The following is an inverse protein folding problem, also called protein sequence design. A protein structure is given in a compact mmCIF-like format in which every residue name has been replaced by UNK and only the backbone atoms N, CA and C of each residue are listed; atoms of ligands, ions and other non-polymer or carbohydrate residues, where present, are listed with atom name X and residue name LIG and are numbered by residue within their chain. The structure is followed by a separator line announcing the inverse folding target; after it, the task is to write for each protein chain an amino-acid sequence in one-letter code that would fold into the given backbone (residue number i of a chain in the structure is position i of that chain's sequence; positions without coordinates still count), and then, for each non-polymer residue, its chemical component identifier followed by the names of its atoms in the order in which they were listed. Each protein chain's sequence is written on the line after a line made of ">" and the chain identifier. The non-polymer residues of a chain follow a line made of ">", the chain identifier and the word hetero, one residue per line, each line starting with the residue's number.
data_IF_263311631508
#
_entry.id   IF_263311631508
#
_cell.length_a   1.000
_cell.length_b   1.000
_cell.length_c   1.000
_cell.angle_alpha   90.00
_cell.angle_beta   90.00
_cell.angle_gamma   90.00
#
_symmetry.space_group_name_H-M   'P 1'
#
loop_
_entity.id
_entity.type
_entity.pdbx_description
1 polymer ?
#
# COMPACT_ATOMS: atom_id res chain seq x y z
N UNK A 1 26.75 0.29 -5.59
CA UNK A 1 26.79 1.75 -4.89
C UNK A 1 25.95 1.68 -3.59
N UNK A 2 26.49 2.55 -2.74
CA UNK A 2 25.62 2.49 -1.42
C UNK A 2 24.28 3.07 -1.96
N UNK A 3 22.97 3.33 -1.62
CA UNK A 3 22.07 4.43 -1.96
C UNK A 3 21.72 4.94 0.06
N UNK A 4 22.14 5.81 -0.19
CA UNK A 4 22.62 6.46 1.19
C UNK A 4 20.44 6.74 1.59
N UNK A 5 19.63 6.55 1.96
CA UNK A 5 18.45 6.85 2.84
C UNK A 5 18.93 7.23 4.12
N UNK A 6 18.20 9.04 4.17
CA UNK A 6 18.20 9.69 5.00
C UNK A 6 16.76 9.63 5.60
N UNK A 7 16.87 9.35 6.56
CA UNK A 7 15.43 8.86 7.29
C UNK A 7 15.76 10.28 8.33
N UNK A 8 14.67 10.85 8.30
CA UNK A 8 14.33 11.72 9.33
C UNK A 8 13.17 11.30 10.39
N UNK A 9 13.65 10.98 11.28
CA UNK A 9 12.96 10.61 12.80
C UNK A 9 12.37 11.98 12.87
N UNK A 10 11.13 12.23 13.07
CA UNK A 10 10.52 13.27 14.32
C UNK A 10 10.14 12.39 16.13
N UNK A 11 11.45 12.77 16.93
CA UNK A 11 11.36 12.60 18.31
C UNK A 11 9.80 13.84 18.29
N UNK A 12 9.24 12.36 18.99
CA UNK A 12 8.15 13.26 19.63
C UNK A 12 8.06 14.60 20.87
N UNK A 13 8.18 16.05 20.28
CA UNK A 13 8.15 16.82 20.83
C UNK A 13 7.04 17.45 20.09
N UNK A 14 6.13 17.85 20.45
CA UNK A 14 4.69 18.37 19.95
C UNK A 14 5.17 19.85 19.52
N UNK A 15 5.64 19.92 17.97
CA UNK A 15 6.04 20.78 17.11
C UNK A 15 4.02 21.42 16.00
N UNK A 16 3.81 22.09 16.28
CA UNK A 16 2.25 22.71 15.59
C UNK A 16 2.95 23.15 14.42
N UNK A 17 3.08 21.82 13.47
CA UNK A 17 3.72 22.71 12.18
C UNK A 17 2.51 23.42 11.51
N UNK A 18 2.30 24.77 11.76
CA UNK A 18 0.86 25.34 10.86
C UNK A 18 0.84 24.84 9.32
N UNK A 19 -0.48 23.96 9.23
CA UNK A 19 -1.32 24.04 7.80
C UNK A 19 -0.39 25.08 6.73
N UNK A 20 0.39 26.03 7.11
CA UNK A 20 0.51 27.19 6.54
C UNK A 20 1.82 27.38 5.32
N UNK A 21 2.57 25.60 6.22
CA UNK A 21 4.17 25.47 5.41
C UNK A 21 3.63 24.23 4.57
N UNK A 22 2.63 23.78 4.73
CA UNK A 22 2.40 22.56 3.80
C UNK A 22 1.72 23.04 2.60
N UNK A 23 0.82 23.99 2.90
CA UNK A 23 0.43 25.06 1.47
C UNK A 23 1.44 25.33 0.80
N UNK A 24 2.19 26.23 1.35
CA UNK A 24 3.85 26.82 1.10
C UNK A 24 4.03 26.19 0.13
N UNK A 25 4.99 24.66 0.47
CA UNK A 25 5.53 23.82 -0.15
C UNK A 25 4.41 23.21 -1.46
N UNK A 26 3.22 23.10 -1.61
CA UNK A 26 1.97 22.80 -2.61
C UNK A 26 1.85 23.93 -4.25
N UNK A 27 1.86 25.41 -3.33
CA UNK A 27 1.61 26.52 -4.36
C UNK A 27 3.57 26.55 -5.03
N UNK A 28 4.24 26.17 -4.30
CA UNK A 28 5.79 26.64 -5.03
C UNK A 28 5.66 24.98 -6.42
N UNK A 29 5.21 24.16 -6.52
CA UNK A 29 4.55 23.12 -7.40
C UNK A 29 3.60 23.49 -8.14
N UNK A 30 3.05 24.73 -8.25
CA UNK A 30 1.86 24.89 -9.26
C UNK A 30 2.33 25.45 -10.29
N UNK A 31 3.76 26.09 -10.60
CA UNK A 31 3.70 26.91 -11.83
C UNK A 31 5.32 26.67 -12.36
N UNK A 32 5.28 25.38 -13.28
CA UNK A 32 6.34 25.07 -14.51
C UNK A 32 5.58 24.65 -15.27
N UNK A 33 4.36 25.00 -16.32
CA UNK A 33 4.45 24.29 -17.74
C UNK A 33 5.11 24.83 -18.33
N UNK A 34 6.34 23.93 -18.96
CA UNK A 34 7.23 24.06 -19.87
C UNK A 34 7.24 23.51 -21.22
N UNK A 35 7.38 23.20 -22.28
CA UNK A 35 7.21 22.34 -23.13
C UNK A 35 8.58 20.98 -23.36
N UNK A 36 8.46 20.13 -23.31
CA UNK A 36 8.87 18.85 -23.82
C UNK A 36 9.91 18.71 -24.99
N UNK A 37 11.29 18.41 -25.15
CA UNK A 37 12.21 17.86 -25.88
C UNK A 37 11.98 16.15 -24.96
N UNK A 38 11.30 15.05 -25.67
CA UNK A 38 11.40 13.64 -25.45
C UNK A 38 12.69 13.19 -25.67
N UNK A 39 13.84 13.45 -24.23
CA UNK A 39 14.36 12.17 -24.57
C UNK A 39 13.93 11.02 -22.95
N UNK A 40 14.26 9.82 -23.82
CA UNK A 40 13.96 8.15 -23.41
C UNK A 40 15.06 8.21 -22.30
N UNK A 41 14.86 8.64 -21.15
CA UNK A 41 16.07 8.54 -20.53
C UNK A 41 15.62 6.66 -19.41
N UNK A 42 15.86 5.78 -20.43
CA UNK A 42 15.95 4.09 -19.44
C UNK A 42 16.84 4.34 -18.27
N UNK A 43 16.19 4.69 -16.75
CA UNK A 43 17.02 3.89 -15.51
C UNK A 43 17.18 2.71 -15.98
N UNK A 44 17.83 2.05 -15.84
CA UNK A 44 18.00 0.83 -15.67
C UNK A 44 17.71 0.39 -14.74
N UNK A 45 16.53 -0.28 -14.53
CA UNK A 45 16.03 -0.90 -12.96
C UNK A 45 17.34 -1.56 -12.42
N UNK A 46 17.52 -1.11 -11.11
CA UNK A 46 18.55 -2.22 -10.86
C UNK A 46 18.15 -3.50 -10.56
N UNK A 47 18.96 -4.14 -11.63
CA UNK A 47 18.75 -5.82 -11.92
C UNK A 47 19.05 -6.24 -11.12
N UNK A 48 17.92 -7.26 -10.79
CA UNK A 48 17.86 -8.22 -9.48
C UNK A 48 18.58 -9.61 -9.99
N UNK A 49 19.76 -9.51 -10.43
CA UNK A 49 20.68 -10.57 -10.46
C UNK A 49 20.38 -11.90 -9.57
N UNK A 50 19.91 -11.62 -8.57
CA UNK A 50 20.34 -12.90 -7.52
C UNK A 50 19.38 -13.18 -7.06
N UNK A 51 18.17 -12.63 -7.12
CA UNK A 51 16.81 -13.43 -6.96
C UNK A 51 16.24 -14.92 -7.33
N UNK A 52 16.31 -15.56 -6.50
CA UNK A 52 16.15 -16.92 -7.97
C UNK A 52 14.23 -17.04 -7.96
N UNK A 53 13.22 -16.31 -7.64
CA UNK A 53 12.13 -16.09 -7.80
C UNK A 53 11.56 -14.79 -7.50
N UNK A 54 11.01 -13.95 -8.22
CA UNK A 54 10.57 -13.01 -8.34
C UNK A 54 9.10 -13.07 -9.19
N UNK A 55 8.01 -13.38 -8.86
CA UNK A 55 6.83 -12.91 -9.53
C UNK A 55 6.12 -11.52 -9.67
N UNK A 56 6.25 -11.28 -11.06
CA UNK A 56 5.43 -10.01 -11.34
C UNK A 56 3.47 -10.17 -11.61
N UNK A 57 3.05 -9.21 -11.11
CA UNK A 57 1.74 -9.24 -11.53
C UNK A 57 1.35 -7.54 -12.26
N UNK A 58 1.01 -7.95 -13.22
CA UNK A 58 1.17 -6.66 -14.93
C UNK A 58 -0.78 -6.06 -14.26
N UNK A 59 -0.42 -4.94 -14.52
CA UNK A 59 -0.96 -4.07 -14.41
C UNK A 59 -2.95 -4.40 -15.09
N UNK A 60 -2.90 -5.27 -15.94
CA UNK A 60 -3.53 -5.87 -16.84
C UNK A 60 -4.60 -7.12 -16.34
N UNK A 61 -3.43 -7.65 -15.78
CA UNK A 61 -3.81 -9.14 -14.59
C UNK A 61 -4.71 -8.21 -13.34
N UNK A 62 -3.75 -7.19 -12.80
CA UNK A 62 -4.33 -6.31 -11.74
C UNK A 62 -6.24 -5.69 -11.84
N UNK A 63 -5.87 -5.32 -13.16
CA UNK A 63 -7.39 -4.66 -13.62
C UNK A 63 -8.36 -6.14 -13.78
N UNK A 64 -8.06 -7.18 -14.22
CA UNK A 64 -8.83 -8.55 -15.08
C UNK A 64 -9.48 -9.02 -13.51
N UNK A 65 -8.22 -9.03 -12.44
CA UNK A 65 -9.10 -9.47 -11.32
C UNK A 65 -10.29 -8.36 -10.54
N UNK A 66 -9.70 -7.52 -10.48
CA UNK A 66 -10.18 -6.13 -10.08
C UNK A 66 -10.50 -6.77 -8.28
N UNK A 67 -9.29 -6.85 -7.54
CA UNK A 67 -9.57 -7.76 -6.70
C UNK A 67 -10.73 -6.54 -5.44
N UNK A 68 -11.62 -7.76 -4.80
CA UNK A 68 -12.01 -7.52 -3.24
C UNK A 68 -11.19 -7.60 -2.23
N UNK A 69 -9.90 -8.06 -2.05
CA UNK A 69 -8.83 -8.41 -1.25
C UNK A 69 -7.82 -8.27 -2.04
N UNK A 70 -6.67 -8.51 -1.35
CA UNK A 70 -5.03 -7.73 -1.62
C UNK A 70 -4.70 -9.57 -1.55
N UNK A 71 -5.60 -10.42 -0.97
CA UNK A 71 -5.59 -12.23 -1.32
C UNK A 71 -5.70 -12.49 -2.29
N UNK A 72 -6.77 -12.02 -3.28
CA UNK A 72 -7.14 -12.23 -4.56
C UNK A 72 -5.76 -12.22 -5.59
N UNK A 73 -5.20 -10.87 -5.49
CA UNK A 73 -3.71 -10.74 -5.87
C UNK A 73 -2.96 -11.08 -5.56
N UNK A 74 -2.49 -11.42 -4.52
CA UNK A 74 -1.22 -12.10 -4.33
C UNK A 74 -1.68 -14.25 -4.40
N UNK A 75 -2.74 -14.53 -4.76
CA UNK A 75 -2.61 -15.76 -5.04
C UNK A 75 -2.50 -16.14 -6.34
N UNK A 76 -1.85 -14.91 -6.98
CA UNK A 76 -1.30 -15.39 -8.08
C UNK A 76 0.12 -15.68 -8.34
N UNK A 77 0.93 -15.39 -7.07
CA UNK A 77 2.07 -15.48 -6.13
C UNK A 77 2.66 -17.06 -5.97
N UNK A 78 2.58 -18.07 -6.62
CA UNK A 78 3.49 -19.52 -6.06
C UNK A 78 4.07 -19.14 -5.09
N UNK A 79 3.93 -19.53 -3.58
CA UNK A 79 4.62 -19.75 -2.18
C UNK A 79 4.11 -18.41 -1.05
N UNK A 80 3.27 -17.51 -2.00
CA UNK A 80 2.67 -16.60 -1.09
C UNK A 80 1.43 -17.01 -0.59
N UNK A 81 0.63 -16.69 0.47
CA UNK A 81 -0.02 -17.18 1.35
C UNK A 81 -0.77 -16.24 1.88
N UNK A 82 -2.26 -15.39 1.63
CA UNK A 82 -2.36 -14.75 2.89
C UNK A 82 -3.94 -15.42 3.33
N UNK A 83 -3.84 -15.21 4.59
CA UNK A 83 -5.17 -15.23 5.36
C UNK A 83 -6.14 -14.22 5.34
N UNK A 84 -7.44 -14.23 5.17
CA UNK A 84 -7.74 -13.12 5.11
C UNK A 84 -8.94 -13.30 6.25
N UNK A 85 -8.92 -12.10 6.73
CA UNK A 85 -9.58 -12.19 8.40
C UNK A 85 -11.17 -11.57 8.30
N UNK A 86 -11.48 -10.52 8.58
CA UNK A 86 -13.05 -9.86 8.50
C UNK A 86 -12.27 -8.61 7.84
N UNK A 87 -13.23 -8.48 6.95
CA UNK A 87 -13.17 -7.13 5.86
C UNK A 87 -12.01 -7.37 5.36
N UNK A 88 -10.78 -6.18 5.34
CA UNK A 88 -9.41 -5.83 4.58
C UNK A 88 -8.20 -6.32 5.59
N UNK A 89 -9.01 -7.24 6.58
CA UNK A 89 -7.66 -7.93 7.53
C UNK A 89 -6.75 -8.74 6.93
N UNK A 90 -5.92 -8.93 6.74
CA UNK A 90 -4.80 -9.98 5.89
C UNK A 90 -3.85 -10.13 6.86
N UNK A 91 -3.04 -11.63 6.79
CA UNK A 91 -2.15 -12.13 7.41
C UNK A 91 -1.63 -12.97 6.50
N UNK A 92 -0.34 -12.58 6.36
CA UNK A 92 1.01 -12.39 5.42
C UNK A 92 1.92 -13.70 5.46
N UNK A 93 2.46 -14.69 4.40
CA UNK A 93 3.37 -15.43 4.72
C UNK A 93 3.72 -15.64 3.53
N UNK A 94 5.35 -14.87 3.01
CA UNK A 94 6.02 -15.71 1.60
C UNK A 94 7.78 -16.85 2.68
N UNK A 95 6.85 -18.32 1.75
CA UNK A 95 7.85 -19.43 1.93
C UNK A 95 8.16 -18.88 3.49
N UNK A 96 7.23 -18.97 4.39
CA UNK A 96 7.46 -18.81 6.11
C UNK A 96 6.33 -19.47 6.29
N UNK A 97 6.03 -19.99 8.21
CA UNK A 97 4.98 -20.05 8.91
C UNK A 97 4.64 -18.27 9.05
N UNK A 98 3.39 -18.30 9.17
CA UNK A 98 2.25 -17.01 9.45
C UNK A 98 2.80 -16.73 11.23
N UNK A 99 3.01 -15.21 11.35
CA UNK A 99 2.93 -14.16 12.09
C UNK A 99 4.96 -15.07 12.99
N UNK A 100 5.40 -15.29 12.14
CA UNK A 100 6.95 -15.55 12.13
C UNK A 100 7.77 -14.13 12.42
N UNK A 101 8.28 -14.45 13.40
CA UNK A 101 9.17 -12.89 13.81
C UNK A 101 9.26 -12.35 15.18
N UNK A 102 9.54 -11.05 15.85
CA UNK A 102 9.87 -10.22 16.77
C UNK A 102 8.06 -10.18 16.75
N UNK A 103 7.47 -10.52 18.22
CA UNK A 103 5.85 -9.71 17.87
C UNK A 103 5.07 -10.61 16.88
N UNK A 104 5.48 -11.27 16.91
CA UNK A 104 4.35 -12.83 15.77
C UNK A 104 3.77 -11.84 14.49
N UNK A 105 4.90 -11.05 14.11
CA UNK A 105 4.38 -10.07 12.94
C UNK A 105 5.07 -10.55 11.48
N UNK A 106 5.63 -11.82 11.31
CA UNK A 106 6.51 -11.74 10.21
C UNK A 106 7.52 -11.21 9.66
N UNK A 107 8.14 -11.58 9.03
CA UNK A 107 9.67 -11.41 8.87
C UNK A 107 9.61 -11.05 7.57
N UNK A 108 8.90 -10.24 6.51
CA UNK A 108 8.79 -9.63 5.20
C UNK A 108 8.45 -8.40 5.54
N UNK A 109 8.70 -7.64 4.18
CA UNK A 109 8.97 -6.47 3.93
C UNK A 109 7.79 -6.27 3.22
N UNK A 110 6.55 -4.97 2.84
CA UNK A 110 5.72 -4.16 2.03
C UNK A 110 6.36 -2.91 1.95
N UNK A 111 7.10 -2.94 0.91
CA UNK A 111 7.19 -1.29 0.10
C UNK A 111 6.08 -0.38 -1.36
N UNK A 112 6.29 0.22 -1.41
CA UNK A 112 5.40 1.34 -2.40
C UNK A 112 6.38 2.58 -2.88
N UNK A 113 6.70 1.90 -4.14
CA UNK A 113 7.92 2.80 -5.32
C UNK A 113 9.19 2.98 -3.84
N UNK A 114 9.84 1.85 -3.35
CA UNK A 114 10.78 1.76 -2.74
C UNK A 114 10.59 2.14 -0.98
N UNK A 115 9.46 2.61 -0.84
CA UNK A 115 9.39 3.46 0.27
C UNK A 115 8.65 2.55 1.37
N UNK A 116 9.17 1.73 2.25
CA UNK A 116 8.51 0.78 3.25
C UNK A 116 7.50 1.38 4.11
N UNK A 117 6.15 0.62 3.61
CA UNK A 117 4.80 1.30 4.80
C UNK A 117 4.65 0.72 6.18
N UNK A 118 5.91 0.60 6.64
CA UNK A 118 5.57 0.35 8.10
C UNK A 118 7.13 0.90 8.38
N UNK A 119 6.80 1.44 9.96
CA UNK A 119 7.95 2.15 10.92
C UNK A 119 8.64 1.01 10.91
N UNK A 120 10.37 1.45 11.17
CA UNK A 120 10.73 -0.02 11.73
C UNK A 120 10.77 -0.67 13.32
N UNK A 121 10.63 -1.54 13.45
CA UNK A 121 10.14 -2.42 14.45
C UNK A 121 8.59 -2.38 14.56
N UNK A 122 7.88 -1.95 13.53
CA UNK A 122 6.20 -2.16 13.93
C UNK A 122 5.87 -3.49 13.19
N UNK A 123 4.76 -4.26 13.63
CA UNK A 123 4.00 -5.21 13.03
C UNK A 123 3.89 -4.73 11.98
N UNK A 124 3.44 -5.78 10.51
CA UNK A 124 2.90 -5.28 8.89
C UNK A 124 1.81 -6.26 9.29
N UNK A 125 1.27 -6.78 10.72
CA UNK A 125 -0.41 -7.35 9.92
C UNK A 125 -1.08 -6.27 9.52
N UNK A 126 -2.11 -6.17 8.94
CA UNK A 126 -3.12 -5.55 8.49
C UNK A 126 -2.25 -4.26 7.88
N UNK A 127 -1.30 -4.12 7.40
CA UNK A 127 -0.31 -2.96 6.78
C UNK A 127 -1.38 -2.74 4.94
N UNK A 128 -1.20 -3.85 4.81
CA UNK A 128 -1.82 -4.19 3.35
C UNK A 128 -3.16 -3.38 3.33
N UNK A 129 -3.98 -2.70 4.14
CA UNK A 129 -5.07 -1.63 3.92
C UNK A 129 -4.41 -0.16 3.49
N UNK A 130 -3.19 -0.43 3.68
CA UNK A 130 -2.30 1.64 3.25
C UNK A 130 -1.95 1.58 1.75
N UNK A 131 -2.03 0.31 0.95
CA UNK A 131 -1.95 0.79 -0.27
C UNK A 131 -2.69 0.03 -1.19
N UNK A 132 -2.87 0.60 -2.04
CA UNK A 132 -4.16 0.53 -3.10
C UNK A 132 -3.61 -0.77 -4.76
N UNK A 133 -3.85 -1.89 -3.93
CA UNK A 133 -3.29 -2.55 -5.14
C UNK A 133 -3.59 -2.57 -6.34
N UNK A 134 -5.40 -2.28 -6.34
CA UNK A 134 -5.95 -1.90 -7.87
C UNK A 134 -5.56 -0.79 -8.66
N UNK A 135 -4.63 0.13 -8.12
CA UNK A 135 -4.38 1.31 -8.35
C UNK A 135 -2.77 1.33 -9.00
N UNK A 136 -2.39 -0.27 -8.45
CA UNK A 136 -0.64 -0.43 -8.86
C UNK A 136 -0.60 -1.06 -9.92
N UNK A 137 0.17 -0.72 -10.86
CA UNK A 137 0.80 -0.47 -11.73
C UNK A 137 1.19 -1.99 -12.20
N UNK A 138 2.20 -2.85 -10.87
CA UNK A 138 2.83 -3.92 -10.99
C UNK A 138 2.65 -4.10 -9.63
N UNK A 139 2.66 -5.64 -9.13
CA UNK A 139 2.83 -5.71 -7.81
C UNK A 139 3.79 -6.95 -8.12
N UNK A 140 5.03 -6.58 -7.35
CA UNK A 140 6.19 -7.67 -7.36
C UNK A 140 6.53 -8.81 -6.29
N UNK A 141 6.50 -10.00 -6.00
CA UNK A 141 6.61 -10.78 -5.42
C UNK A 141 7.92 -11.40 -5.27
N UNK A 142 8.75 -10.98 -4.00
CA UNK A 142 10.34 -11.16 -4.05
C UNK A 142 10.66 -12.08 -3.25
N UNK A 143 10.99 -13.48 -3.44
CA UNK A 143 11.01 -14.70 -2.65
C UNK A 143 11.85 -14.56 -2.12
N UNK A 144 12.39 -15.02 -0.75
CA UNK A 144 13.61 -15.00 -0.39
C UNK A 144 14.14 -14.22 0.62
N UNK A 145 15.62 -14.27 0.70
CA UNK A 145 16.14 -13.52 1.86
C UNK A 145 16.63 -11.79 0.88
N UNK A 146 15.84 -10.44 1.28
CA UNK A 146 16.35 -9.51 0.73
C UNK A 146 16.62 -8.92 1.73
N UNK A 147 17.45 -9.30 2.94
CA UNK A 147 18.24 -8.21 3.47
C UNK A 147 18.78 -7.57 3.42
N UNK A 148 19.60 -7.56 2.66
CA UNK A 148 21.41 -7.21 2.33
C UNK A 148 20.68 -5.69 1.64
N UNK A 149 19.26 -6.01 1.18
CA UNK A 149 19.26 -4.35 -0.15
C UNK A 149 17.87 -3.92 0.61
N UNK A 150 17.38 -4.39 1.43
CA UNK A 150 15.99 -3.58 2.09
C UNK A 150 15.87 -3.54 3.52
N UNK A 151 16.67 -4.06 4.19
CA UNK A 151 16.85 -4.05 5.61
C UNK A 151 16.21 -5.37 6.39
N UNK A 152 16.64 -5.39 7.73
CA UNK A 152 16.63 -6.94 8.30
C UNK A 152 14.87 -7.46 8.50
N UNK A 153 13.61 -6.72 7.99
CA UNK A 153 12.35 -6.93 7.88
C UNK A 153 12.35 -7.83 6.46
N UNK A 154 12.82 -7.87 5.35
CA UNK A 154 13.10 -8.65 4.42
C UNK A 154 13.69 -9.97 4.65
N UNK A 155 13.54 -10.70 5.35
CA UNK A 155 13.88 -12.10 5.71
C UNK A 155 13.24 -13.39 4.62
N UNK A 156 12.28 -12.70 4.89
CA UNK A 156 11.47 -14.43 4.45
C UNK A 156 11.43 -13.30 2.73
N UNK A 157 11.03 -12.79 1.99
CA UNK A 157 11.10 -11.75 1.18
C UNK A 157 10.47 -10.31 1.25
N UNK A 158 9.84 -9.91 -0.07
CA UNK A 158 9.07 -8.85 0.35
C UNK A 158 7.85 -8.58 -1.31
N UNK A 159 7.10 -7.89 -0.87
CA UNK A 159 5.77 -7.39 -1.48
C UNK A 159 6.63 -5.94 -2.03
N UNK A 160 6.65 -5.88 -3.22
CA UNK A 160 6.75 -4.59 -4.22
C UNK A 160 5.38 -3.62 -4.77
N UNK A 161 5.26 -2.85 -4.51
CA UNK A 161 3.86 -2.22 -5.28
C UNK A 161 4.49 -1.18 -5.70
N UNK A 162 4.12 -1.03 -7.45
CA UNK A 162 4.68 0.07 -7.88
C UNK A 162 3.47 0.93 -8.15
N UNK A 163 3.43 2.20 -7.82
CA UNK A 163 2.46 3.11 -7.70
C UNK A 163 1.51 3.19 -9.52
N UNK A 164 0.53 3.51 -9.48
CA UNK A 164 -0.05 4.05 -10.73
C UNK A 164 1.19 4.57 -11.85
N UNK A 165 0.56 4.59 -12.86
CA UNK A 165 2.39 4.73 -14.29
C UNK A 165 1.54 5.94 -14.83
N UNK A 166 2.50 6.97 -15.17
CA UNK A 166 1.86 8.04 -16.58
C UNK A 166 1.42 7.49 -17.85
N UNK A 167 1.57 6.67 -17.87
CA UNK A 167 1.34 6.06 -18.84
C UNK A 167 -0.11 4.58 -18.82
N UNK A 168 -0.54 4.36 -19.62
CA UNK A 168 -1.71 3.25 -19.88
C UNK A 168 -3.33 3.62 -19.84
N UNK A 169 -4.27 2.91 -19.90
CA UNK A 169 -5.40 3.67 -19.95
C UNK A 169 -6.23 4.43 -18.99
N UNK A 170 -7.15 5.38 -18.94
CA UNK A 170 -7.56 6.02 -18.12
C UNK A 170 -9.22 4.77 -18.24
N UNK A 171 -9.77 5.10 -16.96
CA UNK A 171 -10.69 3.59 -16.97
C UNK A 171 -12.10 4.45 -15.58
N UNK A 172 -12.97 3.54 -15.50
CA UNK A 172 -13.66 4.19 -14.45
C UNK A 172 -14.20 3.09 -14.69
N UNK A 173 -14.75 2.34 -13.59
CA UNK A 173 -15.82 1.02 -12.83
C UNK A 173 -16.27 1.17 -11.83
N UNK A 174 -17.72 0.62 -11.92
CA UNK A 174 -18.37 0.81 -10.90
C UNK A 174 -18.90 -1.04 -10.78
N UNK A 175 -19.18 -1.35 -9.40
CA UNK A 175 -19.44 -2.41 -8.94
C UNK A 175 -20.61 -2.30 -8.01
N UNK A 176 -21.49 -3.40 -8.62
CA UNK A 176 -22.87 -3.59 -7.36
C UNK A 176 -22.96 -5.02 -6.88
N UNK A 177 -22.82 -5.58 -5.92
CA UNK A 177 -23.24 -7.42 -6.01
C UNK A 177 -24.87 -7.52 -4.96
N UNK A 178 -24.97 -8.17 -5.26
CA UNK A 178 -26.71 -8.61 -4.44
C UNK A 178 -26.30 -8.41 -2.72
N UNK A 179 -25.29 -8.23 -2.34
CA UNK A 179 -25.34 -8.03 -1.39
C UNK A 179 -25.36 -6.58 -0.71
N UNK A 180 -25.69 -5.52 -1.84
CA UNK A 180 -25.51 -3.84 -1.50
C UNK A 180 -24.36 -3.75 -1.20
N UNK A 181 -23.28 -4.24 -1.69
CA UNK A 181 -21.74 -3.37 -1.94
C UNK A 181 -21.76 -2.76 -3.03
N UNK A 182 -20.93 -1.64 -2.70
CA UNK A 182 -20.78 -0.49 -3.97
C UNK A 182 -19.12 -0.92 -3.90
N UNK A 183 -18.70 -0.82 -5.10
CA UNK A 183 -17.00 -0.48 -5.16
C UNK A 183 -17.04 0.98 -6.56
N UNK A 184 -16.68 1.69 -6.45
CA UNK A 184 -16.19 2.71 -7.79
C UNK A 184 -14.46 2.83 -7.66
N UNK A 185 -14.20 2.62 -9.16
CA UNK A 185 -12.72 2.80 -9.30
C UNK A 185 -12.65 3.89 -10.35
N UNK A 186 -11.40 5.24 -10.16
CA UNK A 186 -11.58 6.25 -11.38
C UNK A 186 -9.68 6.08 -11.68
N UNK A 187 -9.45 5.94 -12.58
CA UNK A 187 -7.86 6.01 -13.05
C UNK A 187 -8.18 7.27 -14.25
N UNK A 188 -7.53 8.11 -13.57
CA UNK A 188 -6.91 9.33 -14.92
C UNK A 188 -5.69 9.57 -14.99
N UNK A 189 -4.71 9.58 -16.21
CA UNK A 189 -3.75 9.81 -16.55
C UNK A 189 -3.89 11.01 -17.97
N UNK A 190 -3.02 11.89 -17.32
CA UNK A 190 -2.81 13.39 -18.98
C UNK A 190 -1.43 12.92 -18.82
N UNK A 191 -1.10 13.87 -19.73
CA UNK A 191 0.19 14.20 -20.98
C UNK A 191 1.72 13.57 -20.37
N UNK A 192 1.62 12.31 -19.67
CA UNK A 192 2.71 11.34 -19.11
C UNK A 192 3.27 12.08 -18.20
N UNK A 193 2.35 13.35 -17.49
CA UNK A 193 3.50 13.56 -16.22
C UNK A 193 2.38 13.94 -14.58
N UNK A 194 1.13 13.48 -15.16
CA UNK A 194 0.11 13.17 -14.11
C UNK A 194 -0.65 11.84 -14.55
N UNK A 195 -0.66 11.55 -12.94
CA UNK A 195 -1.38 10.20 -13.07
C UNK A 195 -2.06 10.36 -11.57
N UNK A 196 -3.29 9.85 -11.81
CA UNK A 196 -4.29 9.78 -10.15
C UNK A 196 -5.23 8.61 -10.39
N UNK A 197 -5.36 7.91 -9.00
CA UNK A 197 -6.30 6.91 -8.89
C UNK A 197 -6.84 7.12 -7.43
N UNK A 198 -8.32 6.72 -7.87
CA UNK A 198 -9.32 6.84 -6.80
C UNK A 198 -10.25 5.44 -6.73
N UNK A 199 -10.15 4.84 -5.46
CA UNK A 199 -10.81 3.80 -4.85
C UNK A 199 -12.20 3.78 -3.94
N UNK A 200 -13.04 3.45 -4.02
CA UNK A 200 -14.39 4.04 -2.96
C UNK A 200 -15.01 2.33 -3.07
N UNK A 201 -14.88 2.24 -1.98
CA UNK A 201 -15.59 0.66 -1.19
C UNK A 201 -16.46 0.80 -0.19
N UNK A 202 -17.48 0.08 -0.32
CA UNK A 202 -18.58 0.27 0.75
C UNK A 202 -19.38 -1.44 0.88
N UNK A 203 -18.34 -2.04 1.72
CA UNK A 203 -19.04 -3.63 1.92
C UNK A 203 -20.09 -3.80 3.00
N UNK A 204 -21.78 -4.10 3.24
CA UNK A 204 -22.05 -4.02 3.60
C UNK A 204 -21.90 -5.72 4.95
N UNK A 205 -21.14 -6.37 3.88
CA UNK A 205 -20.79 -7.84 4.58
C UNK A 205 -21.49 -9.07 4.38
N UNK A 206 -21.07 -10.01 4.93
CA UNK A 206 -21.98 -11.48 4.84
C UNK A 206 -23.07 -11.70 6.06
N UNK A 207 -22.41 -11.05 6.84
CA UNK A 207 -23.16 -11.53 8.42
C UNK A 207 -23.20 -10.17 9.27
N UNK A 208 -23.70 -9.86 9.95
CA UNK A 208 -24.27 -8.32 11.01
C UNK A 208 -22.89 -8.02 11.65
N UNK A 209 -22.30 -6.53 11.23
CA UNK A 209 -21.47 -6.19 11.81
C UNK A 209 -20.18 -6.64 11.15
N UNK A 210 -19.54 -7.30 10.05
CA UNK A 210 -19.03 -7.36 9.01
C UNK A 210 -18.56 -6.73 7.77
N UNK A 211 -19.48 -5.54 7.94
CA UNK A 211 -18.92 -4.58 6.89
C UNK A 211 -17.76 -3.83 7.14
N UNK A 212 -17.24 -3.17 5.86
CA UNK A 212 -16.26 -2.29 5.68
C UNK A 212 -16.57 -1.27 4.67
N UNK A 213 -16.18 0.16 4.78
CA UNK A 213 -15.81 1.28 3.78
C UNK A 213 -14.21 1.66 4.24
N UNK A 214 -13.99 1.75 2.55
CA UNK A 214 -12.39 1.95 2.43
C UNK A 214 -12.75 2.97 1.47
N UNK A 215 -11.50 4.01 1.52
CA UNK A 215 -11.09 5.17 0.40
C UNK A 215 -10.16 4.82 0.15
N UNK A 216 -9.27 5.40 -1.11
CA UNK A 216 -7.99 5.08 -1.76
C UNK A 216 -8.05 6.15 -2.39
N UNK A 217 -7.13 6.70 -2.51
CA UNK A 217 -6.29 8.06 -3.70
C UNK A 217 -5.16 7.70 -3.83
N UNK A 218 -4.37 8.33 -4.87
CA UNK A 218 -2.95 8.20 -4.83
C UNK A 218 -3.17 9.31 -6.43
N UNK A 219 -1.84 10.22 -6.13
CA UNK A 219 -1.43 11.12 -7.11
C UNK A 219 -0.54 10.85 -7.21
N UNK A 220 -0.06 10.81 -8.64
CA UNK A 220 1.65 10.75 -8.80
C UNK A 220 1.88 11.93 -10.03
N UNK A 221 3.11 12.57 -9.69
CA UNK A 221 3.40 13.92 -10.58
C UNK A 221 4.80 13.61 -11.19
N UNK A 222 4.98 13.92 -12.05
CA UNK A 222 6.64 14.10 -12.74
C UNK A 222 6.52 15.46 -13.31
N UNK A 223 8.17 16.50 -13.01
CA UNK A 223 8.65 17.65 -13.21
C UNK A 223 10.43 17.11 -13.40
N UNK A 224 10.46 18.37 -14.48
CA UNK A 224 12.01 18.57 -14.82
C UNK A 224 12.22 19.57 -14.17
N UNK A 225 13.59 19.83 -13.74
CA UNK A 225 13.84 21.12 -13.24
C UNK A 225 15.79 20.81 -13.15
N UNK A 226 15.92 22.11 -13.84
CA UNK A 226 17.60 21.37 -14.02
C UNK A 226 18.33 20.31 -14.14
N UNK A 227 17.98 19.48 -14.86
CA UNK A 227 18.30 18.18 -15.25
C UNK A 227 18.42 17.26 -13.87
N UNK A 228 17.58 17.75 -13.15
CA UNK A 228 16.64 16.64 -11.93
C UNK A 228 15.64 16.49 -12.73
N UNK A 229 15.36 14.64 -12.59
CA UNK A 229 13.73 14.44 -12.40
C UNK A 229 13.42 14.17 -10.93
N UNK A 230 12.04 14.85 -11.12
CA UNK A 230 11.22 14.86 -9.64
C UNK A 230 9.88 13.90 -10.17
N UNK A 231 9.91 12.63 -9.25
CA UNK A 231 8.69 11.85 -9.16
C UNK A 231 8.40 12.02 -8.08
N UNK A 232 6.32 12.88 -7.50
CA UNK A 232 5.69 12.65 -6.56
C UNK A 232 4.93 11.99 -6.08
N UNK A 233 4.47 11.32 -4.91
CA UNK A 233 3.67 10.38 -4.88
C UNK A 233 3.06 11.17 -3.86
N UNK A 234 1.47 11.16 -3.82
CA UNK A 234 0.64 11.23 -2.76
C UNK A 234 0.06 10.31 -2.69
N UNK A 235 -0.68 9.41 -1.49
CA UNK A 235 -1.21 8.44 -1.01
C UNK A 235 -1.77 8.58 -0.15
N UNK A 236 -3.75 8.41 -0.22
CA UNK A 236 -4.15 8.67 1.17
C UNK A 236 -5.00 7.18 1.20
N UNK A 237 -5.23 7.19 2.70
CA UNK A 237 -6.55 5.65 2.65
C UNK A 237 -7.01 6.26 4.09
N UNK A 238 -8.08 5.63 3.43
CA UNK A 238 -9.20 5.48 5.54
C UNK A 238 -9.83 4.54 4.94
N UNK A 239 -9.91 3.53 6.44
CA UNK A 239 -10.56 2.40 6.30
C UNK A 239 -11.23 2.25 7.64
N UNK A 240 -13.05 1.98 7.43
CA UNK A 240 -13.70 2.15 8.51
C UNK A 240 -14.41 0.44 8.55
N UNK A 241 -13.71 -0.22 9.42
CA UNK A 241 -14.26 -1.43 9.34
C UNK A 241 -15.11 -2.26 10.14
N UNK A 242 -16.05 -2.92 10.63
CA UNK A 242 -16.65 -3.43 11.55
C UNK A 242 -16.11 -4.74 11.34
N UNK A 243 -15.57 -5.15 12.63
CA UNK A 243 -14.52 -7.06 13.15
C UNK A 243 -15.52 -7.61 13.12
N UNK A 244 -16.00 -8.46 12.50
CA UNK A 244 -16.93 -9.75 12.98
C UNK A 244 -16.42 -10.44 14.14
N UNK A 245 -16.86 -10.73 15.15
CA UNK A 245 -15.86 -11.91 16.08
C UNK A 245 -16.19 -13.38 15.43
N UNK A 246 -15.40 -13.99 16.57
CA UNK A 246 -15.67 -15.08 16.18
C UNK A 246 -15.94 -16.29 16.22
N UNK A 247 -16.32 -17.31 15.44
CA UNK A 247 -17.18 -18.48 15.90
C UNK A 247 -16.74 -19.86 16.04
N UNK A 248 -17.30 -20.60 16.52
CA UNK A 248 -16.70 -21.88 16.63
C UNK A 248 -16.10 -22.85 15.25
N UNK A 249 -17.44 -22.75 15.04
CA UNK A 249 -17.42 -24.06 13.33
C UNK A 249 -18.35 -23.33 12.28
N UNK A 250 -17.98 -23.55 11.03
CA UNK A 250 -18.56 -22.87 9.92
C UNK A 250 -20.22 -24.16 9.71
N UNK A 251 -20.32 -25.07 10.46
CA UNK A 251 -21.96 -25.31 10.90
C UNK A 251 -22.39 -24.91 12.16
N UNK A 252 -22.21 -24.01 12.62
CA UNK A 252 -22.35 -23.42 13.99
C UNK A 252 -23.97 -22.82 13.76
N UNK A 253 -25.57 -23.15 14.04
CA UNK A 253 -26.60 -22.81 13.68
C UNK A 253 -26.29 -20.59 13.56
N UNK A 254 -25.76 -19.89 14.41
CA UNK A 254 -25.69 -18.63 14.35
C UNK A 254 -24.45 -18.11 13.92
N UNK A 255 -23.90 -18.85 12.33
CA UNK A 255 -22.87 -18.56 11.73
C UNK A 255 -22.53 -16.92 11.25
N UNK A 256 -24.40 -16.63 10.93
CA UNK A 256 -24.27 -15.26 10.37
C UNK A 256 -24.39 -14.21 11.36
N UNK A 257 -24.83 -14.74 12.43
CA UNK A 257 -24.45 -13.41 13.81
C UNK A 257 -23.17 -12.92 14.06
N UNK A 258 -22.92 -11.96 14.50
CA UNK A 258 -21.98 -11.61 15.01
C UNK A 258 -22.34 -11.21 16.75
N UNK A 259 -21.46 -12.10 17.10
CA UNK A 259 -21.92 -11.71 18.97
C UNK A 259 -20.51 -11.03 19.75
N UNK A 260 -20.07 -9.98 18.90
CA UNK A 260 -18.91 -9.53 19.23
C UNK A 260 -19.43 -7.99 17.87
N UNK A 261 -20.57 -6.91 18.24
CA UNK A 261 -20.82 -5.93 17.54
C UNK A 261 -20.23 -4.51 17.45
N UNK A 262 -19.36 -4.72 19.24
CA UNK A 262 -18.35 -3.25 19.38
C UNK A 262 -17.12 -3.58 18.18
N UNK A 263 -16.80 -4.74 18.20
CA UNK A 263 -15.58 -4.92 17.71
C UNK A 263 -15.36 -4.05 15.97
N UNK A 264 -14.54 -3.16 15.54
CA UNK A 264 -14.24 -2.58 14.93
C UNK A 264 -13.00 -2.45 14.63
N UNK A 265 -12.53 -1.73 13.78
CA UNK A 265 -11.10 -1.31 12.96
C UNK A 265 -11.14 0.31 11.97
N UNK A 266 -11.04 1.40 12.78
CA UNK A 266 -10.81 2.57 12.13
C UNK A 266 -9.30 2.78 11.79
N UNK A 267 -8.68 2.83 10.70
CA UNK A 267 -7.63 3.02 10.13
C UNK A 267 -7.45 4.37 8.96
N UNK A 268 -6.47 5.33 9.20
CA UNK A 268 -6.19 6.15 8.11
C UNK A 268 -4.37 6.24 8.00
N UNK A 269 -4.16 6.51 6.90
CA UNK A 269 -2.62 6.96 6.52
C UNK A 269 -2.71 7.97 4.92
N UNK A 270 -2.09 8.73 5.29
CA UNK A 270 -1.43 9.62 4.22
C UNK A 270 0.10 9.64 4.59
N UNK A 271 0.89 9.22 3.06
CA UNK A 271 2.18 9.30 2.69
C UNK A 271 2.36 10.70 1.68
N UNK A 272 3.43 10.89 1.81
CA UNK A 272 4.22 11.71 0.11
C UNK A 272 5.66 11.46 0.71
N UNK A 273 6.23 10.96 -0.54
CA UNK A 273 7.75 10.99 -1.24
C UNK A 273 7.95 11.92 -2.33
N UNK A 274 8.86 12.45 -2.25
CA UNK A 274 9.18 12.94 -4.28
C UNK A 274 10.36 12.22 -4.53
N UNK A 275 10.89 11.70 -5.23
CA UNK A 275 12.08 10.75 -5.47
C UNK A 275 12.72 11.93 -6.50
N UNK A 276 14.04 12.84 -6.57
CA UNK A 276 14.67 13.22 -7.29
C UNK A 276 15.70 12.63 -7.87
N UNK A 277 15.94 12.61 -8.78
CA UNK A 277 16.55 11.78 -9.91
C UNK A 277 17.59 12.56 -10.92
N UNK A 278 18.80 12.42 -10.59
CA UNK A 278 20.01 13.18 -11.54
C UNK A 278 21.18 12.49 -12.01
N UNK A 279 21.24 12.73 -13.45
CA UNK A 279 22.74 11.65 -13.77
C UNK A 279 23.80 12.67 -14.19
N UNK A 280 25.02 11.98 -13.23
CA UNK A 280 26.11 12.84 -13.60
C UNK A 280 26.95 11.91 -14.34
N UNK A 281 27.36 11.87 -15.48
CA UNK A 281 28.34 10.88 -16.20
C UNK A 281 27.33 9.47 -15.91
N UNK A 282 28.65 8.76 -15.34
CA UNK A 282 28.26 7.48 -15.22
C UNK A 282 27.79 6.96 -13.71
N UNK A 283 27.31 8.04 -12.98
CA UNK A 283 26.60 7.81 -11.86
C UNK A 283 25.32 8.80 -11.59
N UNK A 284 24.38 7.93 -11.36
CA UNK A 284 22.95 8.44 -10.76
C UNK A 284 22.94 8.87 -9.25
N UNK A 285 22.58 9.73 -8.74
CA UNK A 285 22.08 10.10 -8.03
C UNK A 285 20.96 10.57 -7.68
N UNK A 286 20.02 9.57 -6.67
CA UNK A 286 19.07 9.38 -6.32
C UNK A 286 18.80 9.78 -4.83
N UNK A 287 17.97 10.54 -4.90
CA UNK A 287 17.07 11.14 -3.25
C UNK A 287 15.40 10.55 -3.16
N UNK A 288 15.60 10.17 -1.93
CA UNK A 288 13.79 9.32 -1.95
C UNK A 288 13.03 10.28 -0.39
N UNK A 289 13.41 11.44 0.06
CA UNK A 289 12.50 12.03 0.75
C UNK A 289 11.26 11.34 1.33
N UNK A 290 10.17 11.22 2.34
CA UNK A 290 9.46 11.14 2.70
C UNK A 290 8.68 10.93 4.19
N UNK A 291 7.47 11.22 4.16
CA UNK A 291 6.49 11.60 4.93
C UNK A 291 5.84 10.59 4.81
N UNK A 292 5.68 10.29 5.87
CA UNK A 292 3.84 9.26 6.28
C UNK A 292 3.65 9.65 7.71
N UNK A 293 2.27 9.87 7.84
CA UNK A 293 1.53 9.38 9.28
C UNK A 293 0.22 8.54 8.92
N UNK A 294 0.50 7.64 9.90
CA UNK A 294 -0.75 6.64 10.11
C UNK A 294 -1.59 6.51 11.47
N UNK A 295 -2.71 5.74 11.29
CA UNK A 295 -3.20 5.53 13.03
C UNK A 295 -4.06 4.01 12.14
N UNK A 296 -4.28 3.52 13.85
CA UNK A 296 -5.17 2.60 13.79
C UNK A 296 -5.85 2.50 14.97
N UNK A 297 -7.27 2.65 15.26
CA UNK A 297 -8.05 2.29 16.55
C UNK A 297 -8.51 0.81 16.19
N UNK A 298 -8.58 -0.01 16.85
CA UNK A 298 -9.43 -1.12 17.15
C UNK A 298 -9.62 -1.98 18.41
N UNK A 299 -11.02 -2.37 18.30
CA UNK A 299 -11.44 -3.32 19.44
C UNK A 299 -11.60 -5.07 18.64
N UNK A 300 -10.85 -6.03 19.66
CA UNK A 300 -11.10 -7.15 18.58
C UNK A 300 -11.07 -8.70 19.61
N UNK A 301 -11.85 -9.48 19.56
CA UNK A 301 -12.33 -10.41 19.94
C UNK A 301 -11.46 -11.40 19.32
N UNK A 302 -10.63 -12.03 20.22
CA UNK A 302 -9.88 -13.14 20.36
C UNK A 302 -10.47 -14.84 20.67
N UNK A 303 -10.94 -14.55 21.59
CA UNK A 303 -12.39 -15.57 22.40
C UNK A 303 -13.99 -15.45 22.51
N UNK A 304 -14.49 -16.26 22.05
CA UNK A 304 -15.79 -16.01 21.70
C UNK A 304 -16.55 -15.54 22.97
N UNK A 305 -17.12 -14.19 22.77
CA UNK A 305 -18.01 -13.21 23.66
C UNK A 305 -17.12 -12.30 24.63
N UNK A 306 -15.99 -12.67 24.67
CA UNK A 306 -14.88 -11.71 25.59
C UNK A 306 -14.26 -10.33 25.04
N UNK A 307 -14.37 -9.65 25.17
CA UNK A 307 -13.27 -8.71 24.46
C UNK A 307 -12.04 -8.81 25.22
N UNK A 308 -10.73 -8.75 24.10
CA UNK A 308 -9.25 -8.95 24.56
C UNK A 308 -8.42 -7.67 25.12
N UNK A 309 -8.87 -6.50 24.43
CA UNK A 309 -8.16 -5.23 25.17
C UNK A 309 -8.67 -4.37 23.86
N UNK A 310 -8.61 -2.84 24.57
CA UNK A 310 -8.83 -1.84 23.95
C UNK A 310 -7.27 -1.45 23.43
#
# INVERSE_FOLDING_TARGET
>A
MPAFFIYLYPQNQGYNLSMRCVLGFLIIFSLSIFSQEEEIIVIAERGWVFTPSVDNIAEEEISEINAHHFKELLNLSSGTWISRGSGQESLISIRSPVLTGSGACGSFLIIEDEIPIRPLGFCNVNNLFEVSGNLSSQIQVIKGSSSSVFGGNALHGLINLKSITFEGQNSIGFEIDKNNSLRSKFINRKNNVLAFGMELDSDKGFRKGSGYDQQKFVLKTENRYNDWLMESLISITNLNQETAGYIDSYEHPRRLENQNLEAYRDANSIRLNTKFSKQFDEVTLTLNPYVRKSSMEFIQHYLPGKPIEK
#
